data_IF_785042426032
#
_entry.id   IF_785042426032
#
_cell.length_a   1.000
_cell.length_b   1.000
_cell.length_c   1.000
_cell.angle_alpha   90.00
_cell.angle_beta   90.00
_cell.angle_gamma   90.00
#
_symmetry.space_group_name_H-M   'P 1'
#
loop_
_entity.id
_entity.type
_entity.pdbx_description
1 polymer ?
#
# COMPACT_ATOMS: atom_id res chain seq x y z
N UNK A 1 6.14 -64.53 -43.09
CA UNK A 1 5.45 -64.55 -42.16
C UNK A 1 5.28 -63.27 -41.85
N UNK A 2 3.99 -62.70 -41.29
CA UNK A 2 3.79 -61.36 -41.70
C UNK A 2 4.59 -60.51 -40.11
N UNK A 3 5.25 -59.58 -40.53
CA UNK A 3 5.87 -58.48 -39.61
C UNK A 3 4.87 -56.99 -39.38
N UNK A 4 4.25 -56.98 -38.44
CA UNK A 4 2.90 -56.02 -38.51
C UNK A 4 4.12 -54.89 -37.59
N UNK A 5 4.31 -54.21 -38.24
CA UNK A 5 5.22 -52.75 -37.49
C UNK A 5 3.93 -52.04 -36.90
N UNK A 6 3.41 -51.88 -35.72
CA UNK A 6 2.70 -50.89 -34.95
C UNK A 6 3.11 -49.61 -35.22
N UNK A 7 2.56 -48.59 -35.93
CA UNK A 7 2.89 -47.53 -35.49
C UNK A 7 2.54 -46.79 -34.66
N UNK A 8 3.42 -46.19 -33.03
CA UNK A 8 3.16 -45.85 -32.45
C UNK A 8 2.68 -44.40 -32.64
N UNK A 9 1.67 -43.70 -32.43
CA UNK A 9 1.22 -42.22 -32.45
C UNK A 9 1.26 -41.76 -31.34
N UNK A 10 2.40 -41.09 -30.98
CA UNK A 10 2.31 -40.33 -29.75
C UNK A 10 1.78 -38.89 -29.75
N UNK A 11 0.95 -39.04 -29.54
CA UNK A 11 -0.09 -37.61 -29.30
C UNK A 11 0.10 -36.65 -28.08
N UNK A 12 1.22 -35.38 -28.26
CA UNK A 12 0.98 -34.94 -27.61
C UNK A 12 0.42 -33.87 -27.51
N UNK A 13 -0.34 -34.06 -26.47
CA UNK A 13 -1.13 -32.72 -26.09
C UNK A 13 -0.81 -31.29 -25.47
N UNK A 14 -0.79 -30.32 -26.19
CA UNK A 14 -0.47 -28.90 -26.17
C UNK A 14 -1.58 -28.58 -25.15
N UNK A 15 -1.28 -28.67 -23.82
CA UNK A 15 -2.39 -28.05 -22.71
C UNK A 15 -1.46 -26.25 -23.19
N UNK A 16 -2.51 -25.76 -23.49
CA UNK A 16 -2.15 -24.05 -23.87
C UNK A 16 -1.71 -23.83 -22.16
N UNK A 17 -1.13 -23.37 -22.05
CA UNK A 17 -0.32 -22.82 -20.58
C UNK A 17 -0.99 -21.54 -20.72
N UNK A 18 -2.04 -21.98 -19.48
CA UNK A 18 -2.48 -20.56 -18.97
C UNK A 18 -1.46 -19.50 -18.77
N UNK A 19 -0.50 -18.74 -19.77
CA UNK A 19 -0.25 -17.62 -19.06
C UNK A 19 -0.89 -16.58 -18.63
N UNK A 20 -1.27 -17.03 -17.67
CA UNK A 20 -2.22 -15.56 -17.04
C UNK A 20 -1.52 -14.36 -16.91
N UNK A 21 -1.62 -13.32 -17.95
CA UNK A 21 -1.49 -12.30 -18.41
C UNK A 21 -2.12 -11.55 -17.34
N UNK A 22 -0.95 -11.32 -16.51
CA UNK A 22 -1.28 -10.65 -15.02
C UNK A 22 -1.60 -9.21 -15.44
N UNK A 23 -2.76 -8.55 -15.32
CA UNK A 23 -3.24 -7.73 -15.55
C UNK A 23 -2.84 -6.28 -15.09
N UNK A 24 -2.05 -5.15 -14.90
CA UNK A 24 -1.55 -4.03 -13.36
C UNK A 24 -2.41 -3.79 -12.81
N UNK A 25 -2.06 -4.40 -11.72
CA UNK A 25 -2.97 -4.52 -10.67
C UNK A 25 -3.51 -2.78 -10.33
N UNK A 26 -4.55 -2.02 -10.84
CA UNK A 26 -4.41 -0.39 -10.17
C UNK A 26 -6.30 -0.58 -9.08
N UNK A 27 -5.82 -0.65 -7.95
CA UNK A 27 -6.68 -1.04 -6.64
C UNK A 27 -7.24 -0.26 -6.23
N UNK A 28 -8.26 0.53 -6.08
CA UNK A 28 -9.25 1.77 -4.62
C UNK A 28 -9.35 0.96 -3.32
N UNK A 29 -8.77 1.17 -2.45
CA UNK A 29 -9.43 0.22 -1.22
C UNK A 29 -9.50 1.71 0.47
N UNK A 30 -9.82 1.14 1.09
CA UNK A 30 -9.84 1.87 2.75
C UNK A 30 -8.75 1.64 3.13
N UNK A 31 -7.78 0.69 3.12
CA UNK A 31 -7.04 0.32 3.69
C UNK A 31 -5.78 0.49 2.99
N UNK A 32 -4.58 1.23 3.65
CA UNK A 32 -2.97 0.99 3.11
C UNK A 32 -1.94 0.38 3.43
N UNK A 33 -0.62 0.87 3.11
CA UNK A 33 0.04 0.27 3.55
C UNK A 33 0.61 -0.01 5.13
N UNK A 34 1.17 -0.85 5.59
CA UNK A 34 1.25 -0.52 7.02
C UNK A 34 2.49 -0.19 7.31
N UNK A 35 2.85 0.11 8.73
CA UNK A 35 3.74 0.88 8.75
C UNK A 35 5.28 -0.05 8.98
N UNK A 36 4.99 -1.03 9.50
CA UNK A 36 5.94 -2.14 9.11
C UNK A 36 6.27 -2.38 7.62
N UNK A 37 5.26 -2.80 6.54
CA UNK A 37 5.98 -2.72 5.14
C UNK A 37 6.83 -1.75 4.67
N UNK A 38 6.60 -0.34 5.23
CA UNK A 38 7.78 0.90 4.88
C UNK A 38 8.51 0.93 5.43
N UNK A 39 8.52 0.80 6.55
CA UNK A 39 9.97 0.60 7.42
C UNK A 39 11.14 -0.63 7.30
N UNK A 40 10.52 -1.79 7.19
CA UNK A 40 11.07 -2.94 6.57
C UNK A 40 12.14 -2.43 4.69
N UNK A 41 11.13 -1.96 4.02
CA UNK A 41 11.77 -1.43 3.15
C UNK A 41 12.60 -0.04 3.11
N UNK A 42 12.64 0.63 3.56
CA UNK A 42 13.42 1.75 4.20
C UNK A 42 14.33 1.06 4.53
N UNK A 43 14.59 0.29 5.29
CA UNK A 43 15.89 -0.40 6.55
C UNK A 43 16.54 -0.84 5.22
N UNK A 44 15.80 -1.90 4.52
CA UNK A 44 16.62 -2.48 3.09
C UNK A 44 17.23 -1.40 2.01
N UNK A 45 16.48 -0.04 1.66
CA UNK A 45 17.17 0.38 1.07
C UNK A 45 18.48 1.37 1.30
N UNK A 46 18.24 1.27 2.58
CA UNK A 46 19.51 2.46 3.88
C UNK A 46 21.08 1.59 3.70
N UNK A 47 20.42 0.09 4.23
CA UNK A 47 20.91 -0.79 4.18
C UNK A 47 21.92 -1.96 3.73
N UNK A 48 20.94 -2.01 2.77
CA UNK A 48 21.25 -3.03 1.37
C UNK A 48 20.68 -4.84 1.97
N UNK A 49 20.08 -4.63 3.16
CA UNK A 49 19.65 -5.62 4.11
C UNK A 49 18.53 -5.49 4.85
N UNK A 50 17.83 -6.72 4.60
CA UNK A 50 16.74 -6.49 5.74
C UNK A 50 17.06 -6.44 7.29
N UNK A 51 15.77 -5.44 7.78
CA UNK A 51 15.96 -5.56 9.07
C UNK A 51 16.36 -6.71 10.34
N UNK A 52 17.32 -6.70 11.32
CA UNK A 52 17.21 -7.91 12.47
C UNK A 52 16.04 -7.62 13.09
N UNK A 53 16.14 -8.72 13.97
CA UNK A 53 15.42 -8.84 15.22
C UNK A 53 15.29 -7.43 16.02
N UNK A 54 16.62 -7.10 16.18
CA UNK A 54 16.83 -5.98 18.05
C UNK A 54 16.23 -4.76 17.06
N UNK A 55 16.77 -4.48 15.30
CA UNK A 55 15.95 -3.53 14.95
C UNK A 55 14.55 -3.25 15.10
N UNK A 56 13.47 -3.95 14.64
CA UNK A 56 12.56 -4.53 14.56
C UNK A 56 12.05 -4.58 15.63
N UNK A 57 12.35 -5.14 16.86
CA UNK A 57 12.30 -4.40 18.49
C UNK A 57 12.19 -3.44 18.61
N UNK A 58 13.18 -2.58 18.85
CA UNK A 58 13.92 -0.96 18.53
C UNK A 58 12.49 -0.06 18.29
N UNK A 59 12.35 -0.56 16.98
CA UNK A 59 11.17 0.19 15.89
C UNK A 59 10.37 0.06 16.51
N UNK A 60 9.51 -0.96 17.11
CA UNK A 60 7.89 -1.24 16.96
C UNK A 60 7.83 -0.54 19.00
N UNK A 61 8.87 -0.30 19.56
CA UNK A 61 8.75 0.53 20.87
C UNK A 61 8.49 1.23 20.18
N UNK A 62 9.39 2.53 19.55
CA UNK A 62 9.28 3.76 19.25
C UNK A 62 8.47 4.24 18.01
N UNK A 63 7.32 3.02 17.91
CA UNK A 63 6.02 3.46 17.16
C UNK A 63 5.14 3.42 18.30
N UNK A 64 5.04 2.47 18.80
CA UNK A 64 3.78 2.49 20.34
C UNK A 64 3.67 3.61 20.93
N UNK A 65 5.10 4.16 21.31
CA UNK A 65 5.74 5.41 22.09
C UNK A 65 5.11 6.71 21.01
N UNK A 66 4.83 6.60 19.94
CA UNK A 66 4.74 7.71 19.10
C UNK A 66 3.01 7.98 19.31
N UNK A 67 2.37 6.69 18.84
CA UNK A 67 1.49 6.11 19.09
C UNK A 67 0.12 6.58 20.12
N UNK A 68 1.23 6.31 21.38
CA UNK A 68 0.48 6.77 22.97
C UNK A 68 0.85 7.86 23.39
N UNK A 69 1.51 8.90 22.99
CA UNK A 69 1.97 10.13 23.04
C UNK A 69 0.86 10.80 22.48
N UNK A 70 0.67 10.56 20.57
CA UNK A 70 -0.30 11.24 20.12
C UNK A 70 -1.65 10.60 20.41
N UNK A 71 -2.72 10.05 21.14
CA UNK A 71 -3.36 9.46 21.43
C UNK A 71 -3.70 10.31 22.91
N UNK A 72 -2.48 10.77 24.19
CA UNK A 72 -2.61 10.95 25.04
C UNK A 72 -2.89 12.42 24.58
N UNK A 73 -2.35 13.12 23.92
CA UNK A 73 -2.40 14.41 23.53
C UNK A 73 -3.92 14.87 22.77
N UNK A 74 -4.84 13.66 22.14
CA UNK A 74 -5.40 13.85 21.26
C UNK A 74 -6.84 12.62 21.72
N UNK A 75 -7.18 13.27 23.07
CA UNK A 75 -8.20 12.25 23.77
C UNK A 75 -9.36 12.12 22.81
N UNK A 76 -9.76 13.27 21.90
CA UNK A 76 -11.44 12.93 21.38
C UNK A 76 -11.38 11.94 20.08
N UNK A 77 -9.75 11.82 20.15
CA UNK A 77 -9.51 10.50 18.76
C UNK A 77 -9.25 9.72 19.48
N UNK A 78 -8.93 9.69 20.65
CA UNK A 78 -8.74 7.98 21.56
C UNK A 78 -9.87 7.00 21.92
N UNK A 79 -11.01 7.78 21.35
CA UNK A 79 -12.46 7.31 22.38
C UNK A 79 -13.33 6.93 20.69
N UNK A 80 -12.91 7.56 19.27
CA UNK A 80 -12.89 6.41 18.45
C UNK A 80 -13.10 5.44 17.97
N UNK A 81 -14.01 5.04 16.83
CA UNK A 81 -14.10 3.53 16.53
C UNK A 81 -12.65 3.69 15.26
N UNK A 82 -12.24 4.48 14.41
CA UNK A 82 -11.85 4.74 13.54
C UNK A 82 -9.94 4.45 14.72
N UNK A 83 -9.80 4.65 15.35
CA UNK A 83 -8.39 4.84 16.45
C UNK A 83 -7.94 3.14 16.45
N UNK A 84 -8.83 2.06 16.23
CA UNK A 84 -8.91 0.74 16.54
C UNK A 84 -7.23 0.59 15.07
N UNK A 85 -7.58 0.53 14.09
CA UNK A 85 -6.22 0.67 12.97
C UNK A 85 -5.08 0.93 13.07
N UNK A 86 -5.36 2.20 13.51
CA UNK A 86 -4.27 3.54 13.92
C UNK A 86 -3.41 2.50 15.21
N UNK A 87 -4.25 2.36 16.11
CA UNK A 87 -3.36 1.80 17.57
C UNK A 87 -3.09 0.06 17.30
N UNK A 88 -3.60 -0.45 16.73
CA UNK A 88 -3.42 -2.14 17.04
C UNK A 88 -3.06 -2.69 15.40
N UNK A 89 -4.05 -1.79 14.10
CA UNK A 89 -3.04 -2.38 12.98
C UNK A 89 -1.93 -2.22 12.53
N UNK A 90 -1.34 -0.87 12.84
CA UNK A 90 -0.46 0.21 12.46
C UNK A 90 -0.44 0.39 11.15
N UNK A 91 -1.71 0.90 10.29
CA UNK A 91 -2.52 0.23 9.40
C UNK A 91 -2.43 1.87 8.97
N UNK A 92 -2.31 2.81 7.37
CA UNK A 92 -3.14 3.64 7.41
C UNK A 92 -4.47 3.50 6.58
N UNK A 93 -5.36 4.25 7.31
CA UNK A 93 -6.53 3.52 6.98
C UNK A 93 -7.44 5.50 6.48
N UNK A 94 -8.98 5.01 5.27
CA UNK A 94 -9.74 6.51 5.23
C UNK A 94 -9.62 7.00 6.33
N UNK A 95 -9.89 8.20 6.73
CA UNK A 95 -10.25 9.10 7.77
C UNK A 95 -9.35 9.75 9.08
N UNK A 96 -8.04 9.00 8.68
CA UNK A 96 -7.29 9.19 9.57
C UNK A 96 -6.68 10.42 9.30
N UNK A 97 -6.06 11.26 10.21
CA UNK A 97 -5.81 12.55 9.84
C UNK A 97 -4.14 12.59 9.16
N UNK A 98 -3.67 13.77 8.49
CA UNK A 98 -2.38 13.74 8.25
C UNK A 98 -0.95 13.22 9.04
N UNK A 99 -1.63 13.57 10.73
CA UNK A 99 -0.58 13.57 11.46
C UNK A 99 -0.77 11.99 11.84
N UNK A 100 -1.53 11.11 11.76
CA UNK A 100 -1.76 9.61 12.19
C UNK A 100 -1.19 9.05 10.48
N UNK A 101 -1.35 9.44 9.58
CA UNK A 101 -0.29 8.95 8.35
C UNK A 101 0.96 8.59 8.30
N UNK A 102 1.59 10.26 8.80
CA UNK A 102 3.04 10.54 9.12
C UNK A 102 3.69 9.41 9.98
N UNK A 103 2.65 9.21 11.72
CA UNK A 103 3.29 8.89 12.48
C UNK A 103 3.54 7.25 12.20
N UNK A 104 2.37 6.48 10.84
CA UNK A 104 2.68 5.39 11.05
C UNK A 104 3.90 5.45 9.65
N UNK A 105 3.84 6.03 8.83
CA UNK A 105 4.16 5.43 7.41
C UNK A 105 5.18 6.91 6.92
N UNK A 106 5.65 7.92 8.15
CA UNK A 106 6.84 9.00 7.88
C UNK A 106 6.35 9.77 6.85
N UNK A 107 6.85 10.23 6.07
CA UNK A 107 7.10 11.50 5.12
C UNK A 107 7.24 10.75 3.89
N UNK A 108 5.92 11.47 3.30
CA UNK A 108 5.54 10.76 1.67
C UNK A 108 7.41 10.83 0.75
N UNK A 109 7.40 10.10 -0.43
CA UNK A 109 8.01 10.31 -1.41
C UNK A 109 7.68 11.50 -2.35
N UNK A 110 7.00 12.12 -2.30
CA UNK A 110 6.57 13.19 -3.18
C UNK A 110 5.02 13.07 -2.46
N UNK A 111 4.96 14.84 -2.64
CA UNK A 111 3.78 15.18 -2.18
C UNK A 111 2.79 16.13 -3.48
N UNK A 112 1.64 16.35 -3.48
CA UNK A 112 1.59 17.20 -4.67
C UNK A 112 -0.09 18.16 -4.48
N UNK A 113 -0.50 18.87 -4.77
CA UNK A 113 -1.80 19.76 -4.59
C UNK A 113 -2.18 20.16 -6.23
N UNK A 114 -1.41 19.85 -6.74
CA UNK A 114 -1.43 20.57 -8.59
C UNK A 114 -2.75 19.31 -8.99
N UNK A 115 -4.14 20.14 -9.51
CA UNK A 115 -5.16 18.98 -10.32
C UNK A 115 -4.79 18.12 -11.48
N UNK A 116 -3.71 18.72 -11.98
CA UNK A 116 -3.41 18.09 -13.37
C UNK A 116 -2.67 16.75 -12.31
N UNK A 117 -1.58 17.15 -12.11
CA UNK A 117 -0.97 15.55 -11.29
C UNK A 117 -1.98 14.54 -10.53
N UNK A 118 -2.78 15.44 -9.43
CA UNK A 118 -3.76 14.65 -8.96
C UNK A 118 -4.54 13.42 -9.64
N UNK A 119 -4.92 14.57 -11.29
CA UNK A 119 -5.43 13.20 -12.35
C UNK A 119 -4.57 12.86 -12.44
N UNK A 120 -3.35 12.51 -12.78
CA UNK A 120 -2.50 11.54 -13.66
C UNK A 120 -2.41 10.75 -12.66
N UNK A 121 -2.40 11.11 -11.39
CA UNK A 121 -2.17 9.81 -9.66
C UNK A 121 -3.29 8.82 -9.63
N UNK A 122 -4.60 9.24 -9.75
CA UNK A 122 -5.33 8.59 -9.69
C UNK A 122 -6.41 8.29 -10.61
N UNK A 123 -6.17 8.21 -11.86
CA UNK A 123 -5.57 7.60 -13.21
C UNK A 123 -7.74 7.18 -13.37
N UNK A 124 -7.98 5.84 -13.43
CA UNK A 124 -9.15 5.71 -13.49
C UNK A 124 -10.32 5.74 -12.94
N UNK A 125 -9.72 6.15 -10.94
CA UNK A 125 -10.59 6.43 -9.88
C UNK A 125 -10.78 8.08 -9.94
N UNK A 126 -10.15 8.93 -10.84
CA UNK A 126 -10.07 10.59 -10.81
C UNK A 126 -11.85 10.82 -10.77
N UNK A 127 -12.72 10.19 -11.73
CA UNK A 127 -14.10 10.93 -11.55
C UNK A 127 -14.65 10.89 -10.54
N UNK A 128 -14.28 9.83 -9.85
CA UNK A 128 -14.89 9.36 -8.36
C UNK A 128 -14.39 10.51 -7.04
N UNK A 129 -13.39 11.33 -7.20
CA UNK A 129 -12.74 11.82 -6.60
C UNK A 129 -12.31 12.80 -6.63
N UNK A 130 -12.69 13.70 -7.55
CA UNK A 130 -12.52 14.72 -8.12
C UNK A 130 -13.83 15.72 -7.55
N UNK A 131 -12.99 16.82 -6.47
CA UNK A 131 -14.04 17.42 -5.59
C UNK A 131 -14.19 17.22 -4.42
N UNK A 132 -13.45 15.85 -4.09
CA UNK A 132 -13.59 15.52 -2.42
C UNK A 132 -11.97 15.24 -2.31
N UNK A 133 -10.82 15.60 -3.05
CA UNK A 133 -9.98 15.28 -3.18
C UNK A 133 -8.98 16.65 -3.41
N UNK A 134 -8.08 17.34 -2.65
CA UNK A 134 -7.24 18.40 -2.55
C UNK A 134 -5.82 18.08 -2.65
N UNK A 135 -5.17 16.98 -2.32
CA UNK A 135 -3.52 16.70 -2.16
C UNK A 135 -3.63 15.51 -1.92
N UNK A 136 -2.58 14.61 -2.42
CA UNK A 136 -1.90 13.35 -2.82
C UNK A 136 -0.42 13.26 -2.19
N UNK A 137 -0.50 12.12 -1.46
CA UNK A 137 0.94 12.12 -1.07
C UNK A 137 1.09 10.50 -1.56
N UNK A 138 2.51 9.89 -2.08
CA UNK A 138 3.17 9.48 -3.03
C UNK A 138 3.84 8.27 -2.01
N UNK A 139 3.58 6.64 -1.72
CA UNK A 139 4.40 5.82 -1.05
C UNK A 139 5.09 5.27 -1.94
N UNK A 140 6.29 4.39 -1.35
CA UNK A 140 6.75 2.77 -2.31
C UNK A 140 5.69 1.69 -2.65
N UNK A 141 5.88 1.47 -3.26
CA UNK A 141 4.93 0.29 -3.81
C UNK A 141 3.58 0.82 -4.37
N UNK A 142 3.72 1.41 -5.20
CA UNK A 142 2.60 2.43 -5.91
C UNK A 142 1.42 2.38 -4.73
N UNK A 143 1.98 3.11 -3.49
CA UNK A 143 0.68 3.50 -2.76
C UNK A 143 0.55 4.93 -3.08
N UNK A 144 -0.89 5.04 -3.00
CA UNK A 144 -1.08 6.79 -3.14
C UNK A 144 -2.08 6.51 -2.21
N UNK A 145 -2.24 8.00 -1.20
CA UNK A 145 -2.86 8.63 -0.44
C UNK A 145 -3.60 9.91 -0.42
N UNK A 146 -5.09 9.79 -0.77
CA UNK A 146 -5.90 11.07 -0.59
C UNK A 146 -6.17 12.01 -0.22
N UNK A 147 -6.02 12.95 -0.01
CA UNK A 147 -6.55 14.25 1.37
C UNK A 147 -7.58 15.09 0.76
N UNK A 148 -8.83 14.93 1.60
CA UNK A 148 -9.21 16.87 1.45
C UNK A 148 -9.03 17.28 3.13
N UNK A 149 -8.34 18.16 2.98
CA UNK A 149 -8.12 19.21 4.08
C UNK A 149 -7.18 18.35 4.59
N UNK A 150 -7.18 18.57 5.90
CA UNK A 150 -6.55 17.20 7.12
C UNK A 150 -7.18 15.72 7.11
N UNK A 151 -8.01 15.44 6.26
CA UNK A 151 -8.41 14.03 6.52
C UNK A 151 -7.87 13.00 5.00
N UNK A 152 -7.38 12.09 5.58
CA UNK A 152 -7.35 10.62 4.48
C UNK A 152 -8.81 10.84 3.97
N UNK A 153 -8.88 10.92 2.50
CA UNK A 153 -10.42 10.68 2.25
C UNK A 153 -10.29 9.86 1.07
N UNK A 154 -9.07 8.98 0.36
CA UNK A 154 -9.08 7.70 -0.38
C UNK A 154 -7.93 7.21 -0.56
N UNK A 155 -7.44 5.71 -1.16
CA UNK A 155 -6.23 5.22 -0.97
C UNK A 155 -6.71 4.48 -2.57
N UNK A 156 -5.30 4.33 -3.29
CA UNK A 156 -5.43 3.79 -3.84
C UNK A 156 -3.93 2.72 -4.20
N UNK A 157 -3.21 2.15 -5.43
CA UNK A 157 -2.16 1.84 -5.52
C UNK A 157 -2.39 1.06 -6.72
N UNK A 158 -1.08 1.46 -7.24
CA UNK A 158 -1.11 0.89 -8.78
C UNK A 158 0.26 -0.11 -8.88
N UNK A 159 -0.01 -1.00 -9.34
CA UNK A 159 1.69 -2.16 -9.16
C UNK A 159 1.30 -2.05 -11.13
N UNK A 160 2.77 -1.47 -11.71
CA UNK A 160 3.01 -1.96 -13.08
C UNK A 160 2.95 -3.30 -13.17
N UNK A 161 2.98 -4.03 -13.86
CA UNK A 161 3.36 -5.67 -14.54
C UNK A 161 4.81 -5.85 -14.22
N UNK A 162 4.86 -7.14 -13.84
CA UNK A 162 6.23 -8.02 -13.70
C UNK A 162 6.78 -7.73 -15.19
#
# INVERSE_FOLDING_TARGET
MKLRRVTLALLFATLPACASMQEPEDQRTTQGPTAEELWVYRVALQNGREPNFDERRYWENQLEQRITKYLGDHPEVANSVDVSTFRFFHQAQVGMSKEQVLILLGPPLALTTDAGELEKLARRYWTDMKGNVTEAWAYPFGWRLYFNGSRLADITQYRPRK
#
